data_IF_382095508614
#
_entry.id   IF_382095508614
#
_cell.length_a   1.000
_cell.length_b   1.000
_cell.length_c   1.000
_cell.angle_alpha   90.00
_cell.angle_beta   90.00
_cell.angle_gamma   90.00
#
_symmetry.space_group_name_H-M   'P 1'
#
loop_
_entity.id
_entity.type
_entity.pdbx_description
1 polymer ?
#
# COMPACT_ATOMS: atom_id res chain seq x y z
N UNK A 1 24.45 7.45 23.88
CA UNK A 1 24.14 6.90 22.91
C UNK A 1 23.45 8.03 21.64
N UNK A 2 23.80 7.92 20.32
CA UNK A 2 23.02 8.59 19.70
C UNK A 2 22.55 7.78 18.92
N UNK A 3 21.05 8.00 18.12
CA UNK A 3 20.08 7.35 17.75
C UNK A 3 19.33 7.99 16.72
N UNK A 4 19.11 7.52 15.45
CA UNK A 4 18.41 7.67 14.53
C UNK A 4 17.45 6.42 13.85
N UNK A 5 16.37 6.68 13.43
CA UNK A 5 15.15 6.23 13.47
C UNK A 5 14.70 5.96 11.99
N UNK A 6 15.10 5.19 11.16
CA UNK A 6 14.49 4.65 9.40
C UNK A 6 14.80 3.03 9.06
N UNK A 7 14.71 2.04 10.38
CA UNK A 7 15.04 0.61 10.42
C UNK A 7 16.77 0.46 10.76
N UNK A 8 17.38 1.23 11.72
CA UNK A 8 18.75 0.75 12.01
C UNK A 8 18.52 1.27 13.90
N UNK A 9 18.62 0.61 14.70
CA UNK A 9 18.47 0.86 16.13
C UNK A 9 17.24 1.57 16.64
N UNK A 10 16.12 0.81 16.21
CA UNK A 10 14.83 1.51 17.31
C UNK A 10 15.16 1.92 18.54
N UNK A 11 14.64 3.00 18.77
CA UNK A 11 14.39 3.68 20.16
C UNK A 11 13.20 2.74 20.63
N UNK A 12 13.45 1.51 20.71
CA UNK A 12 12.36 0.84 21.35
C UNK A 12 11.76 1.37 23.05
N UNK A 13 10.73 2.04 22.86
CA UNK A 13 9.79 2.09 23.78
C UNK A 13 10.52 1.39 24.80
N UNK A 14 10.57 0.13 25.06
CA UNK A 14 11.01 -1.13 25.57
C UNK A 14 11.98 -0.32 26.44
N UNK A 15 13.26 0.28 25.66
CA UNK A 15 14.21 1.14 26.80
C UNK A 15 13.62 1.86 27.34
N UNK A 16 12.67 2.61 27.15
CA UNK A 16 12.17 3.91 27.92
C UNK A 16 11.27 2.49 29.56
N UNK A 17 10.64 2.07 28.77
CA UNK A 17 9.72 0.94 29.26
C UNK A 17 10.33 0.13 30.51
N UNK A 18 11.73 -0.68 29.84
CA UNK A 18 12.60 -1.44 31.11
C UNK A 18 12.99 -0.70 32.01
N UNK A 19 12.88 0.75 32.32
CA UNK A 19 13.47 0.80 33.47
C UNK A 19 13.02 0.95 34.73
N UNK A 20 13.72 0.05 35.87
CA UNK A 20 12.93 -0.29 37.15
C UNK A 20 13.31 0.23 37.97
N UNK A 21 12.44 0.33 39.63
CA UNK A 21 12.87 1.43 40.56
C UNK A 21 13.29 2.70 39.96
N UNK A 22 12.39 3.23 38.99
CA UNK A 22 12.27 4.71 39.26
C UNK A 22 11.45 5.33 40.06
N UNK A 23 11.74 5.84 40.64
CA UNK A 23 11.44 6.93 41.78
C UNK A 23 10.83 8.04 42.03
N UNK A 24 11.25 8.97 40.84
CA UNK A 24 11.00 10.16 40.31
C UNK A 24 11.06 11.00 39.08
N UNK A 25 9.90 11.37 37.96
CA UNK A 25 10.23 11.29 36.55
C UNK A 25 9.92 12.78 36.54
N UNK A 26 10.63 13.39 35.67
CA UNK A 26 10.77 14.84 34.81
C UNK A 26 10.31 15.02 33.30
N UNK A 27 9.52 15.29 33.05
CA UNK A 27 9.09 15.23 31.17
C UNK A 27 8.68 16.76 30.87
N UNK A 28 9.81 17.41 30.19
CA UNK A 28 9.71 18.74 29.39
C UNK A 28 9.48 18.49 28.13
N UNK A 29 8.33 18.43 27.17
CA UNK A 29 7.65 18.42 25.99
C UNK A 29 6.82 19.24 25.35
N UNK A 30 7.48 19.70 24.21
CA UNK A 30 6.72 20.63 23.41
C UNK A 30 5.17 19.97 23.05
N UNK A 31 5.20 18.89 22.84
CA UNK A 31 3.82 18.18 22.02
C UNK A 31 3.67 16.88 23.07
N UNK A 32 2.16 16.52 23.32
CA UNK A 32 1.96 15.25 23.95
C UNK A 32 0.47 14.83 23.22
N UNK A 33 0.58 13.79 23.31
CA UNK A 33 -0.51 13.10 23.10
C UNK A 33 -0.95 11.81 23.92
N UNK A 34 -2.56 11.11 23.19
CA UNK A 34 -2.91 10.46 24.10
C UNK A 34 -2.27 8.74 24.42
N UNK A 35 -1.41 8.42 22.94
CA UNK A 35 -0.48 7.71 23.41
C UNK A 35 1.09 7.90 24.16
N UNK A 36 1.56 9.07 24.19
CA UNK A 36 2.15 9.60 25.14
C UNK A 36 1.79 9.36 26.63
N UNK A 37 0.41 10.23 27.18
CA UNK A 37 -0.15 9.73 28.43
C UNK A 37 -0.22 8.14 28.61
N UNK A 38 -0.69 7.50 27.63
CA UNK A 38 -0.76 5.76 27.93
C UNK A 38 0.70 5.02 28.37
N UNK A 39 1.91 5.98 27.32
CA UNK A 39 3.23 5.51 27.80
C UNK A 39 3.81 5.62 29.26
N UNK A 40 3.50 7.31 29.31
CA UNK A 40 3.43 7.57 31.11
C UNK A 40 2.88 6.62 32.00
N UNK A 41 1.71 6.50 32.12
CA UNK A 41 1.28 5.64 32.72
C UNK A 41 1.55 4.07 32.58
N UNK A 42 1.91 3.84 31.74
CA UNK A 42 2.44 2.39 31.54
C UNK A 42 4.14 2.37 32.81
N UNK A 43 5.00 3.14 32.68
CA UNK A 43 5.97 3.67 33.33
C UNK A 43 5.34 3.83 34.88
N UNK A 44 4.54 4.55 35.14
CA UNK A 44 3.87 4.97 36.53
C UNK A 44 3.79 3.64 37.02
N UNK A 45 2.75 3.12 36.66
CA UNK A 45 2.06 1.68 36.57
C UNK A 45 3.33 0.72 37.49
N UNK A 46 4.10 0.08 36.57
CA UNK A 46 5.38 -0.19 36.55
C UNK A 46 6.25 0.09 37.73
N UNK A 47 6.55 1.28 38.16
CA UNK A 47 7.39 1.77 39.24
C UNK A 47 6.27 2.20 40.32
N UNK A 48 5.18 1.68 40.02
CA UNK A 48 4.45 2.19 41.33
C UNK A 48 4.71 3.59 41.74
N UNK A 49 5.09 4.95 40.61
CA UNK A 49 5.01 5.74 41.23
C UNK A 49 4.32 6.85 41.70
N UNK A 50 3.59 7.84 42.71
CA UNK A 50 2.71 8.45 43.30
C UNK A 50 2.89 9.72 42.60
N UNK A 51 1.69 9.98 42.44
CA UNK A 51 1.62 11.71 41.32
C UNK A 51 2.81 12.60 42.03
N UNK A 52 3.23 13.10 43.09
CA UNK A 52 3.70 13.65 43.75
C UNK A 52 5.42 14.08 43.25
N UNK A 53 5.95 12.41 42.63
CA UNK A 53 7.12 12.17 42.01
C UNK A 53 6.84 12.22 40.62
N UNK A 54 6.01 12.67 39.81
CA UNK A 54 5.74 12.95 38.40
C UNK A 54 5.84 14.30 38.02
N UNK A 55 6.60 14.96 37.39
CA UNK A 55 6.35 16.23 37.02
C UNK A 55 6.37 16.08 35.15
N UNK A 56 5.34 17.37 34.65
CA UNK A 56 5.04 17.36 33.19
C UNK A 56 5.28 18.81 32.74
N UNK A 57 6.18 19.36 32.24
CA UNK A 57 6.30 20.86 31.73
C UNK A 57 5.95 20.55 30.53
N UNK A 58 4.89 21.41 29.52
CA UNK A 58 4.00 21.36 28.32
C UNK A 58 4.62 22.92 27.66
N UNK A 59 4.22 22.87 26.29
CA UNK A 59 3.77 23.68 25.49
C UNK A 59 2.27 24.44 25.70
N UNK A 60 2.13 25.59 25.99
CA UNK A 60 0.60 26.06 24.92
C UNK A 60 -0.17 25.53 24.19
N UNK A 61 0.73 25.21 23.55
CA UNK A 61 0.22 24.41 21.86
C UNK A 61 0.58 22.52 21.92
N UNK A 62 0.56 22.15 23.08
CA UNK A 62 1.18 20.87 23.10
C UNK A 62 0.44 19.82 22.37
N UNK A 63 -1.16 19.95 22.01
CA UNK A 63 -2.20 19.09 21.50
C UNK A 63 -2.96 19.65 21.03
N UNK A 64 -3.83 19.20 19.60
CA UNK A 64 -4.61 20.04 18.97
C UNK A 64 -5.74 19.32 18.97
N UNK A 65 -5.05 17.84 19.30
CA UNK A 65 -6.41 16.74 19.74
C UNK A 65 -6.93 16.78 21.32
N UNK A 66 -8.18 17.28 21.40
CA UNK A 66 -9.05 17.36 22.23
C UNK A 66 -8.11 18.02 23.61
N UNK A 67 -7.30 18.84 23.63
CA UNK A 67 -6.53 19.16 24.56
C UNK A 67 -6.64 19.11 25.94
N UNK A 68 -8.26 19.62 26.35
CA UNK A 68 -8.99 19.79 27.68
C UNK A 68 -9.06 18.20 28.31
N UNK A 69 -9.21 17.65 27.53
CA UNK A 69 -9.25 15.57 27.80
C UNK A 69 -7.90 15.52 28.33
N UNK A 70 -6.73 15.94 27.55
CA UNK A 70 -5.48 15.53 27.97
C UNK A 70 -5.01 15.86 29.09
N UNK A 71 -5.27 17.37 29.17
CA UNK A 71 -4.90 17.37 30.57
C UNK A 71 -5.41 17.17 31.60
N UNK A 72 -6.66 17.20 32.11
CA UNK A 72 -7.73 16.65 32.60
C UNK A 72 -7.40 14.90 33.46
N UNK A 73 -6.85 14.14 31.95
CA UNK A 73 -6.51 13.16 33.02
C UNK A 73 -4.63 12.64 33.08
N UNK A 74 -4.24 14.22 32.60
CA UNK A 74 -3.07 14.27 33.06
C UNK A 74 -2.57 14.51 34.26
N UNK A 75 -3.26 15.75 34.56
CA UNK A 75 -3.63 15.61 36.10
C UNK A 75 -3.82 15.18 37.22
N UNK A 76 -4.63 14.09 37.23
CA UNK A 76 -4.54 12.50 37.48
C UNK A 76 -3.49 12.16 38.38
N UNK A 77 -2.90 12.14 37.41
CA UNK A 77 -1.43 11.15 37.55
C UNK A 77 0.07 11.65 37.90
N UNK A 78 0.27 13.06 37.52
CA UNK A 78 1.34 13.81 37.61
C UNK A 78 0.73 15.61 37.90
N UNK A 79 2.21 15.89 38.51
CA UNK A 79 1.98 17.72 38.52
C UNK A 79 2.25 18.09 37.00
N UNK A 80 1.47 18.79 36.96
CA UNK A 80 1.16 19.52 35.15
C UNK A 80 1.17 21.01 35.54
N UNK A 81 2.47 21.59 34.62
CA UNK A 81 2.70 23.03 34.41
C UNK A 81 3.16 23.63 32.84
N UNK A 82 2.16 24.31 32.83
CA UNK A 82 2.27 24.82 31.25
C UNK A 82 2.53 26.13 31.08
N UNK A 83 3.68 26.52 30.21
CA UNK A 83 4.24 27.36 29.44
C UNK A 83 3.21 28.43 28.50
N UNK A 84 2.90 29.63 29.30
CA UNK A 84 1.59 30.27 28.64
C UNK A 84 2.63 31.65 27.98
N UNK A 85 3.16 31.99 28.44
CA UNK A 85 4.31 33.25 28.15
C UNK A 85 5.35 32.86 27.46
N UNK A 86 5.63 32.17 26.90
CA UNK A 86 7.37 31.07 26.40
C UNK A 86 7.20 30.36 25.71
N UNK A 87 7.60 30.61 24.21
CA UNK A 87 7.74 29.13 23.27
C UNK A 87 8.21 28.06 24.04
N UNK A 88 7.91 27.15 24.43
CA UNK A 88 8.43 25.79 25.15
C UNK A 88 8.06 24.91 23.82
N UNK A 89 9.48 24.51 23.20
CA UNK A 89 9.96 23.42 22.53
C UNK A 89 10.73 22.46 22.62
N UNK A 90 11.02 22.25 24.20
CA UNK A 90 11.82 21.15 24.52
C UNK A 90 11.60 19.27 24.20
N UNK A 91 12.36 18.83 24.74
CA UNK A 91 12.03 17.48 24.40
C UNK A 91 13.29 16.58 25.45
N UNK A 92 13.09 16.66 26.72
CA UNK A 92 14.08 16.45 27.72
C UNK A 92 13.05 15.63 28.41
N UNK A 93 13.60 14.27 28.98
CA UNK A 93 13.01 13.17 30.13
C UNK A 93 13.95 12.95 31.03
N UNK A 94 13.99 12.80 31.95
CA UNK A 94 14.89 12.63 33.37
C UNK A 94 14.14 12.04 34.10
N UNK A 95 14.32 9.92 34.25
CA UNK A 95 13.87 9.73 34.88
C UNK A 95 15.36 9.47 36.10
N UNK A 96 14.69 9.42 37.36
CA UNK A 96 15.61 9.47 38.85
C UNK A 96 15.27 8.18 39.38
N UNK A 97 16.19 7.41 39.93
CA UNK A 97 16.04 6.02 40.22
C UNK A 97 17.35 5.70 40.55
N UNK A 98 17.65 4.06 40.93
CA UNK A 98 19.21 3.42 41.24
C UNK A 98 20.39 4.47 40.21
N UNK A 99 19.87 4.44 38.93
CA UNK A 99 20.64 5.21 38.37
C UNK A 99 19.69 6.09 37.31
N UNK A 100 20.24 7.59 37.32
CA UNK A 100 19.39 8.21 36.46
C UNK A 100 19.61 8.47 35.18
N UNK A 101 18.37 8.28 34.50
CA UNK A 101 18.63 8.36 33.16
C UNK A 101 18.06 9.96 32.37
N UNK A 102 18.62 10.56 31.51
CA UNK A 102 18.10 11.34 30.75
C UNK A 102 18.05 11.05 29.51
N UNK A 103 16.59 11.56 28.53
CA UNK A 103 16.52 11.21 27.42
C UNK A 103 16.31 12.94 26.78
N UNK A 104 16.82 12.85 25.37
CA UNK A 104 16.64 14.39 25.33
C UNK A 104 16.91 14.42 23.39
N UNK A 105 16.41 14.94 22.38
CA UNK A 105 16.23 15.10 20.97
C UNK A 105 15.56 15.67 20.62
N UNK A 106 14.91 14.98 19.69
CA UNK A 106 13.62 15.61 18.54
C UNK A 106 12.01 14.70 18.74
N UNK A 107 12.66 13.38 19.62
CA UNK A 107 10.88 12.82 19.43
C UNK A 107 10.36 13.58 20.86
N UNK A 108 9.46 14.29 20.57
CA UNK A 108 7.72 14.50 21.15
C UNK A 108 7.99 13.63 22.04
N UNK A 109 6.30 13.68 23.17
CA UNK A 109 5.60 12.67 23.62
C UNK A 109 4.39 12.11 23.21
N UNK A 110 5.26 11.96 22.25
CA UNK A 110 3.65 11.13 20.82
C UNK A 110 3.93 10.30 20.23
N UNK A 111 3.11 9.70 19.89
CA UNK A 111 2.96 8.12 18.34
C UNK A 111 4.05 8.41 17.92
N UNK A 112 4.16 9.45 17.22
CA UNK A 112 5.01 10.33 15.84
C UNK A 112 6.62 10.04 16.64
N UNK A 113 6.91 10.76 17.52
CA UNK A 113 7.85 10.53 18.07
C UNK A 113 8.75 9.75 18.78
N UNK A 114 7.40 8.62 19.32
CA UNK A 114 8.27 7.34 19.45
C UNK A 114 8.17 5.97 18.43
N UNK A 115 7.56 6.01 17.21
CA UNK A 115 7.24 5.07 16.61
C UNK A 115 7.07 5.16 14.96
N UNK A 116 6.53 6.76 14.91
CA UNK A 116 6.69 6.97 12.91
C UNK A 116 7.39 7.51 12.30
N UNK A 117 8.17 8.59 13.07
CA UNK A 117 8.76 9.60 12.93
C UNK A 117 10.64 9.25 12.71
N UNK A 118 10.98 9.94 11.79
CA UNK A 118 12.69 9.71 11.78
C UNK A 118 13.01 10.87 12.87
N UNK A 119 13.27 10.23 14.16
CA UNK A 119 14.01 11.37 14.81
C UNK A 119 15.51 10.84 15.66
N UNK A 120 16.01 11.64 15.93
CA UNK A 120 17.43 11.79 16.65
C UNK A 120 17.55 11.97 17.92
N UNK A 121 18.01 11.08 18.68
CA UNK A 121 18.09 11.30 20.45
C UNK A 121 18.96 10.88 21.25
N UNK A 122 19.81 10.69 22.54
CA UNK A 122 20.30 10.33 22.79
C UNK A 122 19.47 9.85 24.58
N UNK A 123 20.39 8.92 24.69
CA UNK A 123 20.00 8.20 26.13
C UNK A 123 21.16 8.31 26.58
N UNK A 124 21.11 8.78 27.57
CA UNK A 124 22.27 8.62 29.07
C UNK A 124 22.16 8.25 30.33
N UNK A 125 23.43 7.23 30.75
CA UNK A 125 22.96 7.62 32.46
C UNK A 125 23.87 8.85 32.62
N UNK A 126 23.23 9.88 34.07
CA UNK A 126 23.66 10.85 34.45
C UNK A 126 23.81 11.36 36.15
N UNK A 127 24.99 11.30 36.73
CA UNK A 127 25.41 11.76 37.76
C UNK A 127 25.95 12.92 38.04
N UNK A 128 26.07 13.29 39.30
CA UNK A 128 27.23 14.64 39.84
C UNK A 128 26.92 15.97 38.87
N UNK A 129 28.06 16.56 38.24
CA UNK A 129 27.74 17.59 37.67
C UNK A 129 27.15 17.76 36.54
N UNK A 130 26.34 16.49 36.04
CA UNK A 130 25.62 16.74 34.61
C UNK A 130 23.97 16.46 34.91
N UNK A 131 24.00 15.87 36.37
CA UNK A 131 22.78 15.84 36.68
C UNK A 131 22.46 17.46 37.42
N UNK A 132 23.28 17.67 38.27
CA UNK A 132 23.37 18.87 38.75
C UNK A 132 22.80 20.10 37.62
N UNK A 133 23.32 20.10 36.40
CA UNK A 133 22.71 20.89 35.11
C UNK A 133 21.21 20.24 34.86
N UNK A 134 20.84 19.48 34.32
CA UNK A 134 19.49 18.32 34.17
C UNK A 134 18.70 19.23 34.50
N UNK A 135 18.62 19.49 36.56
CA UNK A 135 17.90 19.59 37.12
C UNK A 135 17.73 21.23 37.52
N UNK A 136 18.63 21.88 37.20
CA UNK A 136 18.37 23.35 36.89
C UNK A 136 17.92 23.82 35.02
N UNK A 137 17.81 22.99 34.91
CA UNK A 137 16.79 23.08 33.65
C UNK A 137 14.96 22.58 34.00
N UNK A 138 15.01 21.97 35.01
CA UNK A 138 13.47 21.70 35.24
C UNK A 138 12.87 22.62 36.20
N UNK A 139 14.07 22.93 37.02
CA UNK A 139 13.68 24.15 38.36
C UNK A 139 13.72 25.71 37.06
N UNK A 140 14.22 25.60 36.12
CA UNK A 140 14.16 27.12 35.45
C UNK A 140 12.78 26.61 34.76
N UNK A 141 12.51 25.49 34.36
CA UNK A 141 10.75 25.14 33.71
C UNK A 141 9.91 25.12 35.25
N UNK A 142 10.16 25.13 36.24
CA UNK A 142 9.23 25.57 37.24
C UNK A 142 8.90 26.71 37.65
N UNK A 143 10.09 27.20 37.65
CA UNK A 143 10.05 28.54 38.04
C UNK A 143 8.78 29.48 37.06
N UNK A 144 9.27 29.43 35.41
CA UNK A 144 8.45 30.05 34.36
C UNK A 144 7.29 29.23 33.65
N UNK A 145 6.75 28.28 34.54
CA UNK A 145 5.43 27.79 33.82
C UNK A 145 3.93 28.08 34.84
N UNK A 146 3.64 27.80 34.82
CA UNK A 146 1.77 27.90 35.37
C UNK A 146 1.03 26.84 35.54
N UNK A 147 1.03 26.09 36.85
CA UNK A 147 0.61 25.62 37.49
C UNK A 147 -0.74 24.98 36.53
N UNK A 148 -1.26 23.91 35.91
CA UNK A 148 -2.36 23.66 35.64
C UNK A 148 -3.41 23.61 36.47
N UNK A 149 -4.83 24.17 36.32
CA UNK A 149 -5.95 24.31 37.10
C UNK A 149 -7.08 23.93 36.31
N UNK A 150 -8.17 23.71 36.91
CA UNK A 150 -9.47 23.60 36.30
C UNK A 150 -9.71 25.21 35.37
N UNK A 151 -9.35 26.28 35.85
CA UNK A 151 -9.43 27.04 34.87
C UNK A 151 -8.85 27.71 33.33
N UNK A 152 -7.63 26.60 33.50
CA UNK A 152 -6.34 26.20 32.31
C UNK A 152 -7.61 25.14 31.33
N UNK A 153 -7.81 23.93 31.57
CA UNK A 153 -8.38 22.95 31.67
C UNK A 153 -9.83 23.54 30.92
N UNK A 154 -11.09 24.57 31.55
CA UNK A 154 -12.29 25.06 31.04
C UNK A 154 -11.17 25.94 29.84
N UNK A 155 -10.36 26.75 29.83
CA UNK A 155 -9.85 27.52 28.37
C UNK A 155 -10.00 26.75 27.52
N UNK A 156 -9.24 25.85 27.82
CA UNK A 156 -9.02 24.53 26.29
C UNK A 156 -10.12 24.04 26.07
N UNK A 157 -11.33 23.85 26.72
CA UNK A 157 -12.41 23.25 26.54
C UNK A 157 -13.19 24.56 25.23
N UNK A 158 -13.28 25.55 26.06
CA UNK A 158 -13.89 26.52 25.87
C UNK A 158 -13.86 27.21 24.54
N UNK A 159 -12.08 26.79 24.03
CA UNK A 159 -11.86 27.19 22.64
C UNK A 159 -11.39 25.83 21.81
N UNK A 160 -12.46 24.68 21.85
CA UNK A 160 -11.98 23.50 21.35
C UNK A 160 -12.08 23.38 20.17
N UNK A 161 -13.26 24.77 19.49
CA UNK A 161 -13.86 24.59 18.11
C UNK A 161 -12.93 25.39 16.61
N UNK A 162 -12.47 26.22 17.70
CA UNK A 162 -11.21 27.02 17.25
C UNK A 162 -9.77 26.29 16.93
N UNK A 163 -9.48 25.23 17.50
CA UNK A 163 -8.26 24.48 17.65
C UNK A 163 -8.85 23.17 16.70
N UNK A 164 -9.84 22.76 16.96
CA UNK A 164 -10.43 21.11 15.74
C UNK A 164 -10.20 22.51 14.39
N UNK A 165 -10.61 23.97 14.29
CA UNK A 165 -10.80 24.67 12.83
C UNK A 165 -9.27 24.52 12.23
N UNK A 166 -8.42 24.67 13.20
CA UNK A 166 -6.85 25.31 12.99
C UNK A 166 -6.40 23.78 12.43
N UNK A 167 -6.71 22.78 13.19
CA UNK A 167 -6.21 21.21 13.00
C UNK A 167 -6.93 21.09 11.44
N UNK A 168 -7.85 20.86 11.21
CA UNK A 168 -8.43 20.78 9.65
C UNK A 168 -7.55 21.83 8.69
N UNK A 169 -7.53 22.80 9.06
CA UNK A 169 -6.81 23.60 7.92
C UNK A 169 -5.58 23.19 7.82
N UNK A 170 -5.01 22.73 8.57
CA UNK A 170 -3.66 22.48 9.14
C UNK A 170 -3.60 20.74 7.91
N UNK A 171 -4.62 19.95 8.16
CA UNK A 171 -4.71 18.86 7.31
C UNK A 171 -4.62 19.34 5.72
N UNK A 172 -5.42 20.04 5.70
CA UNK A 172 -5.74 20.58 4.04
C UNK A 172 -4.27 21.11 3.23
N UNK A 173 -3.38 22.00 4.30
CA UNK A 173 -2.74 22.22 4.06
C UNK A 173 -1.53 21.35 3.80
N UNK A 174 -1.57 20.30 4.84
CA UNK A 174 -0.25 18.82 4.36
C UNK A 174 -0.75 18.22 3.48
N UNK A 175 -2.33 18.52 2.76
CA UNK A 175 -2.29 17.61 1.68
C UNK A 175 -2.06 17.92 0.58
N UNK A 176 -2.33 19.56 0.58
CA UNK A 176 -1.42 20.14 -0.15
C UNK A 176 -0.40 19.98 -1.29
N UNK A 177 0.57 20.08 0.23
CA UNK A 177 2.02 19.97 0.34
C UNK A 177 2.66 18.82 -0.12
N UNK A 178 1.67 17.71 0.38
CA UNK A 178 2.22 16.64 0.18
C UNK A 178 2.10 15.86 -1.23
N UNK A 179 0.77 16.94 -2.06
CA UNK A 179 0.21 16.61 -3.26
C UNK A 179 1.54 16.54 -4.31
N UNK A 180 2.58 17.45 -4.14
CA UNK A 180 3.85 17.88 -4.96
C UNK A 180 4.39 16.24 -5.22
N UNK A 181 4.16 15.04 -4.01
CA UNK A 181 5.23 14.17 -4.65
C UNK A 181 4.35 12.99 -4.88
N UNK A 182 2.78 13.50 -4.71
CA UNK A 182 2.06 12.66 -5.38
C UNK A 182 0.82 13.22 -6.22
N UNK A 183 1.75 13.86 -7.12
CA UNK A 183 1.44 14.38 -8.19
C UNK A 183 1.05 13.01 -9.19
N UNK A 184 -0.29 12.74 -9.62
CA UNK A 184 -0.82 11.65 -10.87
C UNK A 184 -0.60 10.57 -10.05
N UNK A 185 -0.77 10.34 -9.03
CA UNK A 185 -1.27 9.41 -8.12
C UNK A 185 -2.39 8.48 -8.84
N UNK A 186 -2.86 7.18 -8.73
CA UNK A 186 -3.78 6.50 -9.11
C UNK A 186 -4.89 6.47 -7.95
N UNK A 187 -4.78 6.48 -7.06
CA UNK A 187 -5.67 6.42 -5.73
C UNK A 187 -4.55 7.93 -4.59
N UNK A 188 -5.76 8.29 -3.48
CA UNK A 188 -5.26 9.35 -2.87
C UNK A 188 -5.86 8.39 -1.01
N UNK A 189 -5.34 8.15 -0.18
CA UNK A 189 -5.53 7.82 1.13
C UNK A 189 -6.48 8.13 1.84
N UNK A 190 -7.17 9.36 1.82
CA UNK A 190 -8.37 9.76 2.07
C UNK A 190 -9.83 9.56 1.63
N UNK A 191 -9.25 9.06 -0.04
CA UNK A 191 -10.70 8.58 -0.21
C UNK A 191 -11.19 7.20 -0.67
N UNK A 192 -10.25 5.82 0.23
CA UNK A 192 -10.26 4.82 0.47
C UNK A 192 -10.47 4.09 1.63
N UNK A 193 -11.25 3.27 2.58
CA UNK A 193 -11.24 3.11 3.52
C UNK A 193 -11.16 1.47 3.48
N UNK A 194 -9.37 1.17 3.16
CA UNK A 194 -9.47 -0.39 2.48
C UNK A 194 -8.25 -1.12 3.23
N UNK A 195 -8.06 -0.34 4.81
CA UNK A 195 -7.02 -1.09 5.47
C UNK A 195 -7.54 -2.14 5.93
N UNK A 196 -8.38 -2.45 6.27
CA UNK A 196 -9.22 -4.08 6.60
C UNK A 196 -9.07 -5.03 5.11
N UNK A 197 -8.87 -4.61 3.74
CA UNK A 197 -9.18 -5.81 2.80
C UNK A 197 -8.10 -6.40 2.37
N UNK A 198 -8.44 -7.34 1.49
CA UNK A 198 -6.71 -8.47 1.39
C UNK A 198 -6.15 -7.61 0.51
N UNK A 199 -6.42 -6.66 -0.43
CA UNK A 199 -5.30 -5.49 -0.91
C UNK A 199 -5.44 -4.56 -0.08
N UNK A 200 -4.45 -3.78 0.55
CA UNK A 200 -4.83 -2.74 1.33
C UNK A 200 -3.91 -1.17 0.55
N UNK A 201 -3.86 -0.27 0.71
CA UNK A 201 -4.01 1.62 -0.30
C UNK A 201 -1.84 0.90 -0.67
N UNK A 202 -1.52 0.48 0.72
CA UNK A 202 -0.17 0.30 0.74
C UNK A 202 0.71 -0.93 -0.80
N UNK A 203 -0.61 -1.34 -0.59
CA UNK A 203 -0.21 -3.04 -1.99
C UNK A 203 -0.41 -2.28 -3.16
N UNK A 204 -1.60 -1.26 -3.61
CA UNK A 204 -1.79 -0.87 -4.56
C UNK A 204 -0.96 0.54 -5.17
N UNK A 205 -0.15 1.44 -3.43
CA UNK A 205 0.70 2.05 -4.03
C UNK A 205 1.84 1.67 -4.47
N UNK A 206 2.16 0.53 -4.13
CA UNK A 206 3.55 -0.61 -4.67
C UNK A 206 3.53 -0.06 -6.40
N UNK A 207 2.69 0.31 -7.13
CA UNK A 207 2.58 0.07 -8.64
C UNK A 207 2.14 1.28 -9.26
N UNK A 208 2.10 2.71 -7.93
CA UNK A 208 1.85 4.02 -8.67
C UNK A 208 2.99 4.54 -9.40
N UNK A 209 2.85 5.50 -10.52
CA UNK A 209 4.36 5.82 -11.58
C UNK A 209 5.23 6.29 -10.75
N UNK A 210 5.71 6.77 -9.86
CA UNK A 210 6.31 7.20 -8.67
C UNK A 210 7.20 6.06 -8.75
N UNK A 211 6.47 4.81 -8.24
CA UNK A 211 7.29 3.60 -7.94
C UNK A 211 7.82 2.21 -9.24
N UNK A 212 7.26 2.42 -9.99
CA UNK A 212 7.65 1.51 -11.26
C UNK A 212 8.59 1.66 -11.73
N UNK A 213 9.59 2.43 -11.39
CA UNK A 213 10.93 2.06 -12.00
C UNK A 213 11.93 1.73 -10.59
N UNK A 214 11.37 2.21 -9.34
CA UNK A 214 11.91 1.98 -8.23
C UNK A 214 12.59 0.58 -7.99
N UNK A 215 13.93 0.01 -7.25
CA UNK A 215 14.51 -1.44 -7.32
C UNK A 215 15.22 -0.79 -6.06
N UNK A 216 14.90 0.05 -4.67
CA UNK A 216 15.37 -0.17 -3.46
C UNK A 216 14.79 -1.06 -3.13
N UNK A 217 15.72 -1.22 -1.26
CA UNK A 217 14.96 -2.17 -0.75
C UNK A 217 13.47 -2.24 -0.28
N UNK A 218 12.97 -1.43 0.33
CA UNK A 218 12.05 -0.78 0.45
C UNK A 218 10.55 -1.37 -0.52
N UNK A 219 10.56 -0.62 -1.71
CA UNK A 219 9.89 -1.48 -3.31
C UNK A 219 9.98 -2.93 -3.14
N UNK A 220 11.10 -3.62 -2.84
CA UNK A 220 11.31 -4.79 -3.39
C UNK A 220 10.61 -5.84 -2.14
N UNK A 221 10.44 -4.99 -0.79
CA UNK A 221 9.96 -6.20 -0.04
C UNK A 221 8.53 -5.94 -0.01
N UNK A 222 7.80 -4.87 -0.48
CA UNK A 222 6.76 -4.23 -0.99
C UNK A 222 6.17 -5.58 -2.37
N UNK A 223 6.48 -5.11 -3.07
CA UNK A 223 6.53 -5.89 -3.99
C UNK A 223 6.27 -7.69 -4.24
N UNK A 224 7.51 -7.91 -3.33
CA UNK A 224 7.37 -9.23 -2.80
C UNK A 224 5.88 -9.84 -1.75
N UNK A 225 5.89 -9.02 -0.93
CA UNK A 225 4.39 -9.18 -0.56
C UNK A 225 3.05 -8.98 -1.20
N UNK A 226 3.39 -8.45 -2.21
CA UNK A 226 2.11 -8.32 -2.75
C UNK A 226 2.32 -9.42 -3.98
N UNK A 227 3.28 -9.90 -4.40
CA UNK A 227 3.21 -11.45 -5.22
C UNK A 227 3.30 -12.89 -4.21
N UNK A 228 3.31 -12.67 -2.75
CA UNK A 228 2.97 -13.67 -1.62
C UNK A 228 1.57 -13.83 -1.73
N UNK A 229 0.60 -12.38 -1.90
CA UNK A 229 -0.87 -12.47 -1.87
C UNK A 229 -1.48 -13.13 -3.22
N UNK A 230 -0.76 -12.77 -4.29
CA UNK A 230 -1.11 -13.44 -5.76
C UNK A 230 -0.98 -14.65 -5.59
N UNK A 231 -0.05 -15.37 -5.13
CA UNK A 231 0.47 -16.65 -5.46
C UNK A 231 -0.41 -17.48 -4.27
N UNK A 232 -0.87 -16.60 -3.54
CA UNK A 232 -2.03 -17.22 -2.41
C UNK A 232 -3.21 -17.57 -3.26
N UNK A 233 -3.86 -16.33 -3.39
CA UNK A 233 -5.01 -16.65 -4.63
C UNK A 233 -4.94 -17.50 -5.76
N UNK A 234 -3.70 -17.93 -6.40
CA UNK A 234 -3.68 -18.58 -7.16
C UNK A 234 -3.08 -20.22 -6.14
N UNK A 235 -2.87 -20.65 -5.35
CA UNK A 235 -2.93 -21.65 -4.87
C UNK A 235 -4.38 -22.28 -4.61
N UNK A 236 -5.32 -21.04 -4.11
CA UNK A 236 -6.78 -21.14 -3.84
C UNK A 236 -7.48 -22.06 -5.14
N UNK A 237 -7.10 -21.13 -6.42
CA UNK A 237 -7.70 -21.36 -7.83
C UNK A 237 -7.18 -22.44 -8.55
N UNK A 238 -5.77 -22.22 -8.72
CA UNK A 238 -5.58 -23.23 -9.48
C UNK A 238 -5.82 -24.79 -9.93
N UNK A 239 -6.38 -25.67 -8.87
CA UNK A 239 -6.90 -27.17 -8.99
C UNK A 239 -8.31 -27.05 -10.05
N UNK A 240 -8.91 -25.57 -9.86
CA UNK A 240 -10.14 -25.34 -10.14
C UNK A 240 -10.20 -24.65 -11.61
N UNK A 241 -8.97 -24.25 -11.90
CA UNK A 241 -8.34 -23.33 -13.33
C UNK A 241 -8.28 -24.78 -14.16
N UNK A 242 -7.57 -25.53 -13.59
CA UNK A 242 -7.17 -26.72 -13.96
C UNK A 242 -7.96 -27.78 -15.27
N UNK A 243 -9.46 -27.63 -14.05
CA UNK A 243 -10.12 -28.16 -14.82
C UNK A 243 -10.81 -27.78 -16.29
N UNK A 244 -10.63 -26.25 -15.99
CA UNK A 244 -11.12 -25.23 -17.53
C UNK A 244 -10.56 -25.74 -18.68
N UNK A 245 -8.99 -26.55 -18.70
CA UNK A 245 -8.01 -26.90 -19.47
C UNK A 245 -6.98 -25.58 -19.76
N UNK A 246 -7.03 -25.04 -18.54
CA UNK A 246 -5.62 -24.08 -18.34
C UNK A 246 -5.13 -23.89 -17.27
N UNK A 247 -3.73 -23.86 -17.55
CA UNK A 247 -2.48 -23.98 -17.49
C UNK A 247 -1.65 -22.66 -17.12
N UNK A 248 -1.05 -22.52 -15.60
CA UNK A 248 -0.09 -21.77 -15.37
C UNK A 248 1.18 -21.88 -16.12
N UNK A 249 2.03 -21.19 -16.02
CA UNK A 249 3.42 -21.39 -16.34
C UNK A 249 4.03 -22.57 -15.70
N UNK A 250 4.79 -23.08 -16.57
CA UNK A 250 5.62 -24.74 -16.61
C UNK A 250 6.81 -24.17 -15.21
N UNK A 251 7.26 -23.17 -15.36
CA UNK A 251 8.63 -22.65 -14.73
C UNK A 251 7.61 -22.47 -12.98
N UNK A 252 7.84 -22.66 -12.17
CA UNK A 252 7.27 -22.37 -10.87
C UNK A 252 8.10 -20.95 -10.01
N UNK A 253 8.73 -20.62 -10.76
CA UNK A 253 9.48 -18.98 -10.63
C UNK A 253 8.65 -18.08 -11.71
N UNK A 254 7.73 -18.61 -12.74
CA UNK A 254 7.32 -17.52 -13.49
C UNK A 254 5.76 -17.56 -13.32
N UNK A 255 5.45 -18.01 -12.41
CA UNK A 255 3.61 -18.00 -12.06
C UNK A 255 3.06 -16.62 -12.11
N UNK A 256 4.08 -15.55 -11.67
CA UNK A 256 3.20 -14.35 -11.54
C UNK A 256 4.46 -13.37 -12.70
N UNK A 257 4.02 -12.35 -13.16
CA UNK A 257 5.09 -11.37 -13.80
C UNK A 257 6.24 -11.50 -12.14
N UNK A 258 7.21 -10.27 -13.43
CA UNK A 258 8.46 -10.61 -12.79
C UNK A 258 8.28 -8.87 -11.42
N UNK A 259 8.63 -9.22 -10.75
CA UNK A 259 8.54 -7.89 -9.33
C UNK A 259 9.53 -6.77 -10.09
N UNK A 260 10.77 -7.06 -10.46
CA UNK A 260 11.95 -6.00 -10.63
C UNK A 260 11.80 -5.52 -11.97
N UNK A 261 12.52 -4.14 -12.05
CA UNK A 261 12.49 -3.39 -13.30
C UNK A 261 13.39 -4.08 -13.77
N UNK A 262 13.45 -4.61 -14.88
CA UNK A 262 13.79 -5.28 -16.03
C UNK A 262 13.92 -4.72 -17.84
N UNK A 263 14.62 -5.41 -18.71
CA UNK A 263 14.35 -4.94 -19.50
C UNK A 263 13.50 -6.03 -20.40
N UNK A 264 13.03 -7.15 -19.90
CA UNK A 264 11.94 -7.49 -20.23
C UNK A 264 10.60 -7.19 -19.89
N UNK A 265 10.59 -6.09 -18.67
CA UNK A 265 9.03 -5.36 -18.18
C UNK A 265 9.57 -3.63 -19.05
N UNK A 266 10.57 -3.28 -19.53
CA UNK A 266 11.05 -2.25 -19.69
C UNK A 266 11.41 -1.21 -18.74
N UNK A 267 11.84 -1.77 -17.74
CA UNK A 267 12.55 -0.99 -15.90
C UNK A 267 11.22 -0.59 -16.22
N UNK A 268 9.78 -0.85 -15.79
CA UNK A 268 9.29 -0.51 -15.17
C UNK A 268 7.99 -2.21 -14.25
N UNK A 269 7.45 -2.18 -13.27
CA UNK A 269 6.58 -2.51 -12.70
C UNK A 269 5.52 -2.00 -12.11
N UNK A 270 4.18 -1.86 -13.46
CA UNK A 270 3.21 -0.98 -12.97
C UNK A 270 1.79 -1.94 -12.58
N UNK A 271 1.81 -3.25 -12.69
CA UNK A 271 1.28 -4.16 -12.32
C UNK A 271 1.75 -5.50 -11.84
N UNK A 272 1.40 -6.27 -11.34
CA UNK A 272 1.76 -7.76 -11.09
C UNK A 272 0.25 -8.99 -11.38
N UNK A 273 0.59 -9.68 -11.97
CA UNK A 273 -0.31 -10.64 -12.45
C UNK A 273 -0.14 -12.23 -12.70
N UNK A 274 -0.99 -12.75 -12.44
CA UNK A 274 -0.71 -14.36 -13.02
C UNK A 274 -1.93 -14.93 -14.35
N UNK A 275 -0.79 -15.68 -15.25
CA UNK A 275 -1.50 -16.25 -16.26
C UNK A 275 -2.09 -17.39 -16.07
N UNK A 276 -3.35 -17.63 -17.41
CA UNK A 276 -3.41 -19.13 -16.98
C UNK A 276 -3.58 -19.26 -18.66
N UNK A 277 -3.09 -20.13 -19.34
CA UNK A 277 -3.10 -20.47 -20.93
C UNK A 277 -2.61 -22.08 -21.40
N UNK A 278 -2.68 -22.12 -22.97
CA UNK A 278 -2.22 -23.14 -23.54
C UNK A 278 -0.69 -24.01 -22.24
N UNK A 279 -1.37 -25.01 -22.17
CA UNK A 279 -0.39 -26.33 -22.03
C UNK A 279 0.93 -26.26 -21.92
N UNK A 280 2.14 -26.56 -21.29
CA UNK A 280 3.74 -26.83 -22.01
C UNK A 280 3.81 -27.68 -23.13
N UNK A 281 2.99 -28.62 -23.46
CA UNK A 281 3.00 -29.52 -24.62
C UNK A 281 2.58 -28.62 -25.68
N UNK A 282 1.26 -27.59 -25.71
CA UNK A 282 1.28 -27.08 -26.48
C UNK A 282 1.84 -25.57 -27.20
N UNK A 283 2.41 -25.05 -26.50
CA UNK A 283 3.63 -23.99 -26.69
C UNK A 283 4.81 -24.96 -27.43
N UNK A 284 4.84 -26.19 -26.84
CA UNK A 284 6.57 -26.44 -27.31
C UNK A 284 6.23 -26.82 -28.90
N UNK A 285 4.68 -27.58 -29.37
CA UNK A 285 4.36 -27.53 -30.59
C UNK A 285 4.88 -26.49 -31.38
N UNK A 286 4.53 -25.23 -31.02
CA UNK A 286 5.01 -23.94 -31.56
C UNK A 286 6.45 -23.35 -31.96
N UNK A 287 7.15 -23.51 -30.71
CA UNK A 287 7.89 -23.83 -30.86
C UNK A 287 8.97 -24.64 -31.53
N UNK A 288 8.83 -25.85 -31.58
CA UNK A 288 9.20 -26.86 -32.54
C UNK A 288 10.03 -25.91 -33.58
N UNK A 289 9.61 -25.28 -34.55
CA UNK A 289 9.95 -24.33 -35.72
C UNK A 289 10.92 -23.19 -35.31
N UNK A 290 11.39 -23.09 -34.09
CA UNK A 290 12.27 -21.67 -33.63
C UNK A 290 14.13 -22.28 -33.26
N UNK A 291 14.65 -21.39 -33.75
CA UNK A 291 16.10 -22.14 -33.28
C UNK A 291 16.44 -22.11 -31.90
N UNK A 292 17.39 -22.79 -31.62
CA UNK A 292 17.47 -23.24 -29.94
C UNK A 292 18.11 -22.33 -29.29
N UNK A 293 18.76 -21.06 -30.11
CA UNK A 293 19.56 -20.30 -29.98
C UNK A 293 18.31 -18.92 -29.34
N UNK A 294 17.18 -18.95 -29.17
CA UNK A 294 15.95 -17.82 -29.39
C UNK A 294 16.16 -18.04 -27.53
N UNK A 295 16.40 -17.24 -26.71
CA UNK A 295 15.71 -17.41 -25.17
C UNK A 295 14.32 -17.60 -24.97
N UNK A 296 13.88 -18.37 -23.79
CA UNK A 296 12.56 -18.84 -23.08
C UNK A 296 11.68 -17.69 -23.09
N UNK A 297 12.10 -16.33 -23.40
CA UNK A 297 11.45 -14.76 -23.93
C UNK A 297 10.48 -14.77 -25.18
N UNK A 298 11.63 -15.55 -26.09
CA UNK A 298 11.00 -15.94 -27.60
C UNK A 298 10.15 -17.54 -27.45
N UNK A 299 10.15 -17.84 -26.35
CA UNK A 299 9.41 -19.43 -26.50
C UNK A 299 8.00 -19.12 -25.66
N UNK A 300 7.14 -18.06 -26.69
CA UNK A 300 5.94 -19.30 -26.65
C UNK A 300 4.90 -18.79 -25.66
N UNK A 301 4.77 -18.50 -24.41
CA UNK A 301 3.91 -18.25 -23.68
C UNK A 301 3.02 -17.04 -23.70
N UNK A 302 4.21 -15.60 -23.60
CA UNK A 302 3.59 -14.69 -23.38
C UNK A 302 2.96 -14.25 -24.99
N UNK A 303 3.01 -14.79 -25.76
CA UNK A 303 2.98 -14.73 -27.34
C UNK A 303 1.58 -15.05 -27.49
N UNK A 304 1.02 -16.05 -26.58
CA UNK A 304 -0.18 -17.05 -26.95
C UNK A 304 -1.55 -15.99 -26.00
N UNK A 305 -2.24 -15.91 -26.44
CA UNK A 305 -3.35 -15.38 -25.91
C UNK A 305 -3.74 -15.98 -24.52
N UNK A 306 -4.30 -15.55 -23.61
CA UNK A 306 -4.76 -16.06 -21.81
C UNK A 306 -5.31 -15.49 -21.17
N UNK A 307 -6.02 -15.97 -20.29
CA UNK A 307 -6.59 -15.94 -19.15
C UNK A 307 -5.98 -15.47 -18.13
N UNK A 308 -6.36 -14.10 -17.36
CA UNK A 308 -5.15 -13.97 -16.54
C UNK A 308 -6.12 -13.06 -15.47
N UNK A 309 -5.25 -12.60 -14.01
CA UNK A 309 -6.23 -11.34 -13.42
C UNK A 309 -4.54 -10.84 -12.41
N UNK A 310 -4.64 -9.81 -12.42
CA UNK A 310 -3.76 -9.19 -12.24
C UNK A 310 -4.24 -7.87 -11.02
N UNK A 311 -3.44 -7.42 -9.91
CA UNK A 311 -3.47 -5.77 -9.42
C UNK A 311 -2.90 -5.14 -10.09
N UNK A 312 -3.40 -3.64 -10.28
CA UNK A 312 -3.27 -2.51 -11.01
C UNK A 312 -2.97 -1.53 -10.25
N UNK A 313 -2.59 -0.10 -10.59
CA UNK A 313 -2.21 1.16 -9.39
C UNK A 313 -3.91 1.44 -8.72
N UNK A 314 -4.75 1.49 -9.32
CA UNK A 314 -6.42 1.30 -9.21
C UNK A 314 -7.14 0.43 -9.05
N UNK A 315 -6.77 -0.93 -8.85
CA UNK A 315 -7.88 -1.82 -8.72
C UNK A 315 -7.03 -3.16 -8.84
N UNK A 316 -8.31 -4.27 -9.22
CA UNK A 316 -7.81 -4.97 -9.74
C UNK A 316 -8.89 -5.95 -10.67
N UNK A 317 -7.78 -6.84 -11.80
CA UNK A 317 -8.35 -6.80 -12.94
C UNK A 317 -8.45 -8.61 -13.36
N UNK A 318 -9.63 -8.69 -14.12
CA UNK A 318 -9.83 -10.18 -14.40
C UNK A 318 -10.05 -10.24 -16.18
N UNK A 319 -9.04 -10.81 -16.73
CA UNK A 319 -9.12 -10.03 -18.26
C UNK A 319 -8.76 -11.61 -19.53
N UNK A 320 -9.49 -10.70 -20.41
CA UNK A 320 -8.81 -12.54 -21.26
C UNK A 320 -8.09 -11.54 -22.22
N UNK A 321 -6.63 -11.55 -21.91
CA UNK A 321 -5.37 -10.83 -22.72
C UNK A 321 -5.52 -12.08 -24.08
N UNK A 322 -5.56 -11.61 -25.52
CA UNK A 322 -5.97 -11.77 -26.52
C UNK A 322 -4.24 -11.86 -27.42
N UNK A 323 -3.48 -10.37 -26.94
CA UNK A 323 -2.34 -10.41 -28.02
C UNK A 323 -1.14 -9.33 -27.13
N UNK A 324 0.08 -9.78 -27.48
CA UNK A 324 1.26 -8.79 -27.20
C UNK A 324 1.60 -8.02 -28.39
N UNK A 325 1.87 -7.09 -28.17
CA UNK A 325 2.56 -5.82 -29.43
C UNK A 325 2.59 -6.52 -30.76
N UNK A 326 4.01 -7.54 -30.51
CA UNK A 326 4.66 -8.13 -31.97
C UNK A 326 4.60 -9.73 -31.72
N UNK A 327 4.78 -10.07 -32.92
CA UNK A 327 4.24 -11.70 -32.90
C UNK A 327 2.98 -12.27 -32.13
N UNK A 328 2.19 -11.77 -31.92
CA UNK A 328 0.85 -12.37 -31.27
C UNK A 328 0.59 -13.62 -32.03
N UNK A 329 0.40 -14.86 -31.72
CA UNK A 329 0.00 -16.11 -32.65
C UNK A 329 -1.35 -15.58 -32.67
N UNK A 330 -2.11 -15.35 -31.61
CA UNK A 330 -3.43 -15.36 -31.65
C UNK A 330 -4.74 -14.81 -32.42
N UNK A 331 -3.98 -13.29 -32.34
CA UNK A 331 -3.78 -12.19 -33.41
C UNK A 331 -4.03 -12.63 -34.79
N UNK A 332 -2.86 -13.47 -34.86
CA UNK A 332 -2.41 -13.59 -36.62
C UNK A 332 -3.79 -15.14 -36.57
N UNK A 333 -3.88 -15.34 -35.98
CA UNK A 333 -5.04 -16.59 -36.21
C UNK A 333 -6.31 -15.86 -36.00
N UNK A 334 -6.96 -14.71 -35.27
CA UNK A 334 -8.36 -14.32 -35.35
C UNK A 334 -8.73 -13.57 -36.78
N UNK A 335 -7.23 -12.74 -37.47
CA UNK A 335 -7.20 -12.12 -38.18
C UNK A 335 -7.48 -12.77 -39.65
N UNK A 336 -6.46 -14.15 -39.33
CA UNK A 336 -6.63 -15.06 -41.05
C UNK A 336 -7.69 -15.32 -41.08
N UNK A 337 -8.65 -16.11 -40.09
CA UNK A 337 -9.93 -16.46 -39.88
C UNK A 337 -11.03 -16.09 -39.60
N UNK A 338 -11.54 -14.65 -39.09
CA UNK A 338 -12.13 -13.83 -39.50
C UNK A 338 -13.27 -14.08 -39.65
N UNK A 339 -12.97 -14.39 -40.99
CA UNK A 339 -14.29 -14.99 -41.47
C UNK A 339 -15.38 -16.47 -40.95
N UNK A 340 -14.58 -17.24 -40.42
CA UNK A 340 -15.40 -18.38 -40.07
C UNK A 340 -15.52 -17.95 -38.54
N UNK A 341 -14.56 -17.67 -38.12
CA UNK A 341 -14.70 -17.25 -36.52
C UNK A 341 -15.76 -16.08 -36.18
N UNK A 342 -16.22 -15.47 -36.64
CA UNK A 342 -17.21 -13.98 -36.98
C UNK A 342 -18.19 -14.91 -36.32
N UNK A 343 -19.14 -15.78 -36.67
CA UNK A 343 -20.51 -16.07 -36.21
C UNK A 343 -20.49 -16.59 -34.72
N UNK A 344 -19.23 -17.35 -34.36
CA UNK A 344 -18.94 -17.70 -32.94
C UNK A 344 -18.60 -16.63 -32.16
N UNK A 345 -17.46 -15.71 -32.03
CA UNK A 345 -17.33 -14.44 -31.40
C UNK A 345 -18.20 -13.73 -31.01
N UNK A 346 -18.98 -13.16 -32.30
CA UNK A 346 -20.13 -12.62 -32.09
C UNK A 346 -21.23 -13.02 -31.06
N UNK A 347 -21.02 -14.37 -30.92
CA UNK A 347 -22.12 -15.17 -30.61
C UNK A 347 -21.24 -15.20 -28.62
N UNK A 348 -20.21 -15.51 -29.22
CA UNK A 348 -19.89 -15.63 -27.64
C UNK A 348 -20.01 -14.11 -26.84
N UNK A 349 -19.77 -13.16 -27.34
CA UNK A 349 -19.72 -11.53 -27.34
C UNK A 349 -21.25 -11.24 -26.98
N UNK A 350 -21.72 -11.62 -27.45
CA UNK A 350 -23.28 -11.42 -26.78
C UNK A 350 -23.94 -12.01 -25.67
N UNK A 351 -23.21 -13.20 -24.71
CA UNK A 351 -23.60 -13.79 -23.86
C UNK A 351 -23.08 -12.95 -22.55
N UNK A 352 -21.73 -11.98 -22.88
CA UNK A 352 -20.87 -11.35 -21.83
C UNK A 352 -21.44 -9.84 -21.98
N UNK A 353 -22.63 -9.58 -22.23
CA UNK A 353 -23.42 -8.38 -21.74
C UNK A 353 -24.39 -8.57 -20.66
N UNK A 354 -24.05 -7.41 -19.89
CA UNK A 354 -24.68 -7.29 -18.70
C UNK A 354 -23.45 -7.56 -17.77
N UNK A 355 -22.36 -7.70 -18.05
CA UNK A 355 -21.41 -8.27 -17.20
C UNK A 355 -20.46 -7.22 -16.54
N UNK A 356 -20.19 -6.01 -17.29
CA UNK A 356 -19.30 -4.51 -17.01
C UNK A 356 -18.33 -4.78 -17.75
N UNK A 357 -18.25 -5.23 -19.11
CA UNK A 357 -16.75 -5.51 -19.28
C UNK A 357 -16.34 -4.77 -20.82
N UNK A 358 -14.96 -4.30 -20.57
CA UNK A 358 -14.83 -3.64 -21.90
C UNK A 358 -13.17 -4.41 -22.70
N UNK A 359 -13.57 -4.28 -24.17
CA UNK A 359 -12.65 -4.73 -24.64
C UNK A 359 -11.58 -3.25 -24.87
N UNK A 360 -9.99 -3.61 -24.57
CA UNK A 360 -9.30 -2.84 -24.88
C UNK A 360 -8.11 -2.64 -26.09
N UNK A 361 -7.82 -1.90 -26.60
CA UNK A 361 -6.85 -1.99 -27.79
C UNK A 361 -5.57 -0.80 -27.72
N UNK A 362 -4.62 -0.90 -27.06
CA UNK A 362 -3.55 0.40 -27.12
C UNK A 362 -2.14 -0.02 -27.70
N UNK A 363 -1.85 0.87 -27.70
CA UNK A 363 -0.30 1.27 -28.81
C UNK A 363 0.02 2.32 -28.13
N UNK A 364 0.78 1.65 -26.76
CA UNK A 364 2.33 2.77 -26.19
C UNK A 364 2.54 3.46 -26.98
N UNK A 365 3.20 3.52 -28.08
CA UNK A 365 4.16 4.00 -28.93
C UNK A 365 3.46 5.17 -29.30
N UNK A 366 2.36 5.14 -30.30
CA UNK A 366 1.79 6.02 -30.98
C UNK A 366 0.84 7.27 -29.41
N UNK A 367 0.52 6.37 -28.38
CA UNK A 367 -0.63 6.83 -27.25
C UNK A 367 -2.31 6.31 -27.70
N UNK A 368 -2.24 6.00 -28.49
CA UNK A 368 -3.87 5.32 -29.31
C UNK A 368 -4.27 4.68 -28.71
N UNK A 369 -5.74 4.65 -27.74
CA UNK A 369 -6.24 3.91 -27.04
C UNK A 369 -7.88 3.83 -27.77
N UNK A 370 -8.27 2.67 -27.97
CA UNK A 370 -9.58 2.07 -28.23
C UNK A 370 -10.28 1.22 -27.54
N UNK A 371 -11.38 1.20 -27.37
CA UNK A 371 -12.18 0.99 -26.67
C UNK A 371 -13.46 0.28 -27.35
N UNK A 372 -14.08 -1.11 -26.66
CA UNK A 372 -15.30 -1.48 -26.94
C UNK A 372 -16.26 -1.88 -25.91
N UNK A 373 -17.34 -1.17 -25.74
CA UNK A 373 -18.14 -1.52 -24.61
C UNK A 373 -18.66 -2.54 -24.95
N UNK A 374 -18.69 -4.12 -24.37
CA UNK A 374 -19.48 -5.01 -24.30
C UNK A 374 -20.81 -5.00 -24.12
N UNK A 375 -21.16 -4.24 -23.21
CA UNK A 375 -23.20 -4.05 -22.39
C UNK A 375 -23.81 -3.00 -23.55
N UNK A 376 -22.86 -1.66 -24.05
CA UNK A 376 -23.60 -1.06 -24.67
C UNK A 376 -23.08 -1.53 -26.21
N UNK A 377 -22.48 -2.09 -26.90
CA UNK A 377 -22.21 -2.01 -28.29
C UNK A 377 -22.64 -2.99 -28.53
N UNK A 378 -22.84 -3.30 -30.52
CA UNK A 378 -23.49 -4.36 -31.20
C UNK A 378 -22.77 -5.42 -31.28
N UNK A 379 -22.81 -6.44 -30.72
CA UNK A 379 -22.33 -7.43 -30.99
C UNK A 379 -21.59 -8.08 -32.39
N UNK A 380 -22.50 -7.48 -33.08
CA UNK A 380 -22.16 -7.76 -34.64
C UNK A 380 -20.89 -7.06 -35.30
N UNK A 381 -20.51 -5.86 -34.29
CA UNK A 381 -19.76 -5.00 -34.90
C UNK A 381 -17.92 -5.05 -33.92
N UNK A 382 -18.40 -6.43 -33.50
CA UNK A 382 -16.92 -6.22 -32.31
C UNK A 382 -15.88 -7.18 -33.23
N UNK A 383 -16.44 -7.88 -34.58
CA UNK A 383 -15.51 -8.62 -35.27
C UNK A 383 -14.35 -7.14 -36.26
N UNK A 384 -15.21 -6.43 -36.57
CA UNK A 384 -14.94 -5.17 -37.39
C UNK A 384 -14.00 -4.11 -36.29
N UNK A 385 -14.42 -3.75 -35.24
CA UNK A 385 -13.64 -3.30 -34.61
C UNK A 385 -12.36 -4.15 -34.48
N UNK A 386 -12.22 -5.36 -34.42
CA UNK A 386 -10.96 -5.72 -33.89
C UNK A 386 -10.12 -5.71 -35.82
N UNK A 387 -10.78 -5.88 -36.68
CA UNK A 387 -10.25 -5.72 -37.73
C UNK A 387 -9.77 -4.72 -38.06
N UNK A 388 -10.32 -3.72 -37.66
CA UNK A 388 -9.61 -2.18 -37.76
C UNK A 388 -8.33 -1.84 -36.95
N UNK A 389 -8.44 -1.90 -35.79
CA UNK A 389 -7.94 -1.88 -34.50
C UNK A 389 -6.74 -2.71 -33.87
N UNK A 390 -6.75 -4.23 -33.96
CA UNK A 390 -5.84 -5.02 -33.45
C UNK A 390 -4.97 -5.37 -34.22
N UNK A 391 -4.31 -4.60 -34.75
CA UNK A 391 -2.71 -4.93 -35.42
C UNK A 391 -1.23 -4.91 -34.73
N UNK A 392 -0.32 -4.86 -35.50
CA UNK A 392 1.03 -5.61 -34.73
C UNK A 392 1.30 -4.18 -34.53
N UNK A 393 2.12 -4.10 -33.09
CA UNK A 393 2.01 -2.65 -32.20
C UNK A 393 1.25 -2.62 -31.05
N UNK A 394 0.19 -3.43 -31.47
CA UNK A 394 -1.03 -2.82 -30.24
C UNK A 394 -1.03 -4.10 -29.09
N UNK A 395 -1.29 -3.76 -28.38
CA UNK A 395 -1.73 -4.73 -27.07
C UNK A 395 -3.50 -5.10 -26.87
N UNK A 396 -3.85 -6.31 -26.68
CA UNK A 396 -5.67 -6.62 -27.28
C UNK A 396 -6.17 -6.80 -26.03
N UNK A 397 -6.71 -7.13 -25.11
CA UNK A 397 -7.16 -7.65 -24.19
C UNK A 397 -8.89 -7.06 -23.83
N UNK A 398 -9.66 -8.26 -23.63
CA UNK A 398 -10.82 -7.43 -22.73
C UNK A 398 -10.84 -7.57 -20.81
N UNK A 399 -11.56 -6.63 -20.77
CA UNK A 399 -11.10 -6.58 -19.11
C UNK A 399 -12.42 -6.62 -18.75
N UNK A 400 -12.55 -6.82 -17.33
CA UNK A 400 -13.46 -6.42 -16.33
C UNK A 400 -12.67 -5.86 -15.22
N UNK A 401 -12.46 -4.86 -14.75
CA UNK A 401 -12.24 -4.06 -13.47
C UNK A 401 -13.04 -4.13 -12.34
N UNK A 402 -12.43 -4.21 -11.18
CA UNK A 402 -12.68 -4.09 -9.66
C UNK A 402 -12.07 -2.67 -8.82
N UNK A 403 -12.80 -1.67 -8.38
CA UNK A 403 -12.25 -0.59 -8.15
C UNK A 403 -11.23 -1.01 -6.83
N UNK A 404 -10.27 -0.57 -6.20
CA UNK A 404 -9.88 -0.83 -4.78
C UNK A 404 -10.77 -1.28 -3.96
N UNK A 405 -11.83 -0.28 -3.76
CA UNK A 405 -12.82 -0.37 -2.55
C UNK A 405 -13.86 -1.25 -2.95
N UNK A 406 -13.91 -2.56 -3.81
CA UNK A 406 -14.64 -2.78 -4.05
C UNK A 406 -15.43 -4.14 -3.13
N UNK A 407 -16.17 -4.54 -2.81
CA UNK A 407 -16.69 -5.79 -1.91
C UNK A 407 -16.28 -7.14 -2.23
N UNK A 408 -15.86 -7.56 -3.41
CA UNK A 408 -15.40 -8.31 -4.05
C UNK A 408 -13.97 -8.30 -3.56
N UNK A 409 -13.16 -7.72 -3.32
CA UNK A 409 -11.76 -7.18 -2.77
C UNK A 409 -11.57 -7.46 -1.60
N UNK A 410 -12.53 -7.67 -0.44
CA UNK A 410 -12.57 -7.53 0.86
C UNK A 410 -11.64 -8.97 1.33
N UNK A 411 -11.71 -9.98 0.90
CA UNK A 411 -11.00 -10.92 1.33
C UNK A 411 -10.74 -12.18 0.43
N UNK A 412 -9.79 -13.13 0.42
CA UNK A 412 -8.66 -13.87 -0.55
C UNK A 412 -9.73 -15.06 -0.88
N UNK A 413 -11.40 -15.55 0.41
CA UNK A 413 -12.32 -16.24 -0.69
C UNK A 413 -13.06 -16.01 -1.71
N UNK A 414 -13.30 -14.28 -1.68
CA UNK A 414 -14.39 -13.54 -2.08
C UNK A 414 -13.33 -13.11 -3.70
N UNK A 415 -12.20 -12.88 -3.37
CA UNK A 415 -11.63 -12.54 -5.04
C UNK A 415 -11.65 -14.04 -5.67
N UNK A 416 -10.89 -15.26 -4.78
CA UNK A 416 -10.82 -16.47 -5.57
C UNK A 416 -12.06 -16.86 -5.97
N UNK A 417 -13.09 -16.72 -6.17
CA UNK A 417 -14.24 -17.22 -6.41
C UNK A 417 -14.70 -16.08 -7.39
N UNK A 418 -14.79 -14.78 -7.50
CA UNK A 418 -14.59 -14.01 -8.27
C UNK A 418 -13.82 -14.12 -9.64
N UNK A 419 -12.56 -14.67 -9.45
CA UNK A 419 -12.01 -15.17 -10.42
C UNK A 419 -11.79 -16.36 -11.18
N UNK A 420 -12.77 -17.13 -10.27
CA UNK A 420 -12.84 -18.27 -10.88
C UNK A 420 -14.10 -18.48 -11.78
N UNK A 421 -15.02 -17.78 -11.49
CA UNK A 421 -16.52 -17.14 -11.90
C UNK A 421 -16.22 -16.78 -13.75
N UNK A 422 -15.61 -15.56 -13.52
CA UNK A 422 -15.34 -14.95 -14.69
C UNK A 422 -14.27 -15.38 -15.85
N UNK A 423 -13.09 -16.34 -15.16
CA UNK A 423 -12.41 -17.10 -15.93
C UNK A 423 -13.32 -17.97 -16.75
N UNK A 424 -13.99 -18.69 -15.83
CA UNK A 424 -15.40 -19.69 -16.47
C UNK A 424 -15.98 -19.23 -17.46
N UNK A 425 -16.79 -17.85 -17.47
CA UNK A 425 -17.41 -17.02 -18.20
C UNK A 425 -16.58 -16.47 -19.58
N UNK A 426 -15.61 -16.41 -19.46
CA UNK A 426 -14.58 -16.25 -20.64
C UNK A 426 -14.37 -17.25 -21.36
N UNK A 427 -14.33 -18.19 -20.62
CA UNK A 427 -13.64 -19.15 -21.12
C UNK A 427 -14.25 -20.19 -22.71
N UNK A 428 -14.90 -19.54 -23.00
CA UNK A 428 -15.76 -19.98 -24.59
C UNK A 428 -15.24 -19.24 -25.44
N UNK A 429 -15.25 -17.69 -25.38
CA UNK A 429 -15.07 -16.97 -25.88
C UNK A 429 -13.39 -17.27 -26.38
N UNK A 430 -12.85 -17.42 -25.04
CA UNK A 430 -10.93 -17.52 -24.92
C UNK A 430 -10.90 -19.26 -26.18
N UNK A 431 -11.36 -20.13 -26.56
CA UNK A 431 -11.55 -21.12 -26.88
C UNK A 431 -11.52 -21.10 -27.95
N UNK A 432 -12.41 -19.91 -28.79
CA UNK A 432 -12.76 -19.52 -30.09
C UNK A 432 -12.23 -18.61 -30.85
N UNK A 433 -10.70 -17.74 -29.79
CA UNK A 433 -10.41 -16.98 -30.12
C UNK A 433 -8.44 -17.24 -30.05
N UNK A 434 -8.52 -18.24 -29.41
CA UNK A 434 -6.83 -19.15 -29.80
C UNK A 434 -6.97 -20.12 -30.60
N UNK A 435 -5.59 -20.34 -30.96
CA UNK A 435 -5.26 -21.28 -31.83
C UNK A 435 -4.64 -22.38 -31.14
N UNK A 436 -5.07 -23.49 -31.51
CA UNK A 436 -4.58 -25.06 -30.91
C UNK A 436 -4.20 -25.77 -32.06
N UNK A 437 -3.17 -26.47 -32.03
CA UNK A 437 -2.29 -27.36 -32.43
C UNK A 437 -3.24 -28.64 -33.05
N UNK A 438 -3.98 -29.06 -32.24
CA UNK A 438 -4.54 -30.13 -31.78
C UNK A 438 -6.33 -30.40 -32.52
N UNK A 439 -6.56 -28.93 -33.07
CA UNK A 439 -8.12 -28.90 -33.30
C UNK A 439 -7.72 -29.28 -34.91
N UNK A 440 -7.07 -29.28 -35.75
CA UNK A 440 -7.08 -29.05 -37.03
C UNK A 440 -6.65 -30.98 -37.33
N UNK A 441 -6.45 -31.88 -36.50
CA UNK A 441 -6.90 -33.39 -37.05
C UNK A 441 -7.95 -33.88 -36.81
N UNK A 442 -9.12 -33.00 -36.85
CA UNK A 442 -10.59 -34.06 -36.72
C UNK A 442 -11.31 -33.82 -38.19
#
# INVERSE_FOLDING_TARGET
MYYWSKNANKINLEELLCMNKVKEIYIGTAFLSSEGLRILNDIINKNSLKKENVHVYISNEFSQDKPHELLAELCKIAKVKIFLNHTFHSKVYLLKGIKNRVIFGSSNFTEGGFSKNIEFDSIEEVDGEKLSEIERFFKYCDFHSTTVTEDIIKYYRDNQKEIEALKQAQKQLRKTLKGYIHQGDAMDPDDYEIDSYYFTFSDYETFFDRNVQRDDMDIRERRKIVQDKMLAIHKNIYPRIQKLNLYCHWNPNHITSLINPCVYNKGKVGWLGIRYGKSKKEVDIVNQWLDDNEKDEIKGFQKHGCLQFCIVPSGFEINLFLAVRHDAIDRAYVQEKMQQLKPKITNEISKLQGYGMTWEIYNEVTGEHHSFDIDNENPEKFCDFLKKYDVDGCESFLRLFYPADDEALLDIESISDEVVKYMSILKPLYDVMVWRPYKEIR
#
